data_IF_387945820393
#
_entry.id   IF_387945820393
#
_cell.length_a   1.000
_cell.length_b   1.000
_cell.length_c   1.000
_cell.angle_alpha   90.00
_cell.angle_beta   90.00
_cell.angle_gamma   90.00
#
_symmetry.space_group_name_H-M   'P 1'
#
loop_
_entity.id
_entity.type
_entity.pdbx_description
1 polymer ?
#
# COMPACT_ATOMS: atom_id res chain seq x y z
N UNK A 1 -4.75 -23.41 -13.68
CA UNK A 1 -5.62 -22.43 -13.60
C UNK A 1 -5.70 -21.05 -14.23
N UNK A 2 -6.92 -20.69 -14.66
CA UNK A 2 -6.96 -19.15 -14.98
C UNK A 2 -7.11 -18.25 -14.01
N UNK A 3 -5.99 -17.34 -14.69
CA UNK A 3 -5.30 -15.82 -13.31
C UNK A 3 -5.94 -14.69 -14.10
N UNK A 4 -6.45 -13.51 -13.22
CA UNK A 4 -6.58 -12.48 -13.98
C UNK A 4 -5.83 -11.36 -13.49
N UNK A 5 -4.78 -10.53 -13.91
CA UNK A 5 -3.91 -9.86 -13.58
C UNK A 5 -4.29 -8.66 -13.39
N UNK A 6 -4.35 -7.95 -12.40
CA UNK A 6 -4.87 -6.48 -12.48
C UNK A 6 -3.66 -5.40 -11.81
N UNK A 7 -3.57 -4.37 -12.76
CA UNK A 7 -2.57 -3.69 -12.57
C UNK A 7 -3.03 -2.29 -12.41
N UNK A 8 -2.66 -1.49 -11.35
CA UNK A 8 -2.49 0.21 -11.15
C UNK A 8 -1.54 0.62 -12.77
N UNK A 9 -2.08 1.58 -13.18
CA UNK A 9 -1.57 2.17 -14.32
C UNK A 9 0.06 2.73 -14.77
N UNK A 10 0.62 2.52 -13.38
CA UNK A 10 1.69 2.90 -13.16
C UNK A 10 2.77 1.58 -13.57
N UNK A 11 2.16 0.25 -12.90
CA UNK A 11 2.70 -1.28 -13.09
C UNK A 11 2.31 -1.73 -13.99
N UNK A 12 1.39 -1.26 -15.26
CA UNK A 12 1.12 -1.85 -16.08
C UNK A 12 2.43 -2.28 -17.37
N UNK A 13 3.02 -1.29 -17.59
CA UNK A 13 4.78 -1.60 -17.89
C UNK A 13 5.34 -2.92 -17.56
N UNK A 14 4.99 -3.86 -16.64
CA UNK A 14 5.31 -4.87 -16.19
C UNK A 14 4.43 -5.53 -16.50
N UNK A 15 3.50 -5.60 -16.96
CA UNK A 15 2.13 -6.66 -17.09
C UNK A 15 2.46 -8.31 -17.61
N UNK A 16 3.22 -7.97 -18.84
CA UNK A 16 3.54 -8.85 -19.52
C UNK A 16 4.42 -9.91 -18.98
N UNK A 17 5.43 -9.18 -18.22
CA UNK A 17 6.89 -9.65 -17.37
C UNK A 17 5.93 -10.64 -16.47
N UNK A 18 4.97 -9.89 -15.76
CA UNK A 18 4.41 -11.29 -15.15
C UNK A 18 3.23 -11.97 -15.24
N UNK A 19 2.46 -11.56 -16.63
CA UNK A 19 1.97 -12.85 -17.15
C UNK A 19 2.98 -13.95 -17.68
N UNK A 20 4.15 -13.93 -18.45
CA UNK A 20 5.31 -15.12 -18.56
C UNK A 20 5.25 -15.67 -17.39
N UNK A 21 5.61 -15.36 -16.53
CA UNK A 21 5.83 -15.87 -15.16
C UNK A 21 4.75 -16.82 -14.74
N UNK A 22 3.70 -15.89 -14.46
CA UNK A 22 2.59 -17.13 -13.85
C UNK A 22 2.43 -18.35 -15.44
N UNK A 23 2.25 -18.28 -16.88
CA UNK A 23 2.18 -19.08 -17.87
C UNK A 23 3.30 -20.24 -17.80
N UNK A 24 4.37 -19.79 -17.23
CA UNK A 24 5.76 -20.54 -16.88
C UNK A 24 5.01 -21.66 -15.75
N UNK A 25 4.03 -21.34 -14.77
CA UNK A 25 4.14 -21.93 -14.02
C UNK A 25 2.98 -23.18 -14.35
N UNK A 26 2.49 -22.76 -15.53
CA UNK A 26 1.42 -23.83 -16.07
C UNK A 26 -0.23 -23.12 -15.78
N UNK A 27 -0.08 -21.61 -15.60
CA UNK A 27 -1.87 -20.96 -15.54
C UNK A 27 -2.13 -20.43 -17.26
N UNK A 28 -3.14 -20.40 -17.11
CA UNK A 28 -4.16 -19.50 -18.08
C UNK A 28 -3.85 -18.29 -17.54
N UNK A 29 -3.22 -16.96 -18.48
CA UNK A 29 -3.34 -15.80 -17.75
C UNK A 29 -4.01 -15.12 -18.69
N UNK A 30 -4.85 -14.32 -18.07
CA UNK A 30 -5.52 -12.74 -18.53
C UNK A 30 -5.11 -11.75 -17.91
N UNK A 31 -5.22 -10.52 -18.78
CA UNK A 31 -4.80 -9.54 -18.01
C UNK A 31 -5.69 -7.98 -18.22
N UNK A 32 -5.89 -7.80 -17.20
CA UNK A 32 -7.39 -6.50 -17.25
C UNK A 32 -6.69 -5.26 -17.82
N UNK A 33 -7.11 -4.67 -19.17
CA UNK A 33 -6.56 -3.33 -19.81
C UNK A 33 -7.55 -2.43 -19.05
N UNK A 34 -8.57 -2.48 -18.57
CA UNK A 34 -9.41 -1.45 -17.42
C UNK A 34 -8.12 -0.58 -16.42
N UNK A 35 -8.94 0.37 -16.49
CA UNK A 35 -7.99 1.36 -15.47
C UNK A 35 -8.16 0.83 -14.15
N UNK A 36 -7.56 0.94 -13.59
CA UNK A 36 -7.91 0.43 -11.49
C UNK A 36 -6.70 1.29 -10.47
N UNK A 37 -7.72 2.05 -9.49
CA UNK A 37 -6.78 3.28 -8.63
C UNK A 37 -6.86 2.54 -7.48
N UNK A 38 -7.04 1.85 -7.34
CA UNK A 38 -7.04 1.33 -5.65
C UNK A 38 -8.02 -0.56 -5.62
N UNK A 39 -7.61 -1.12 -4.35
CA UNK A 39 -8.40 -1.82 -3.82
C UNK A 39 -9.67 -2.20 -3.84
N UNK A 40 -10.22 -0.40 -4.30
CA UNK A 40 -11.66 -0.67 -3.99
C UNK A 40 -12.36 -0.93 -4.92
N UNK A 41 -11.23 -1.07 -6.71
CA UNK A 41 -11.91 -1.14 -7.54
C UNK A 41 -11.49 -2.40 -8.69
N UNK A 42 -11.42 -3.80 -7.45
CA UNK A 42 -11.04 -4.70 -7.99
C UNK A 42 -12.18 -5.28 -9.49
N UNK A 43 -11.29 -6.13 -10.07
CA UNK A 43 -11.94 -6.34 -11.83
C UNK A 43 -12.43 -7.96 -11.26
N UNK A 44 -13.78 -7.78 -10.12
CA UNK A 44 -14.52 -9.01 -9.62
C UNK A 44 -14.97 -9.50 -11.31
N UNK A 45 -15.87 -8.74 -11.91
CA UNK A 45 -17.11 -8.69 -12.67
C UNK A 45 -16.10 -9.29 -13.98
N UNK A 46 -14.93 -8.61 -14.30
CA UNK A 46 -14.18 -9.37 -15.26
C UNK A 46 -13.48 -10.51 -14.93
N UNK A 47 -12.92 -10.85 -13.47
CA UNK A 47 -12.89 -12.52 -13.29
C UNK A 47 -14.20 -13.29 -13.36
N UNK A 48 -14.99 -12.91 -12.92
CA UNK A 48 -16.55 -14.02 -13.43
C UNK A 48 -16.86 -14.18 -14.62
N UNK A 49 -17.19 -12.81 -15.54
CA UNK A 49 -16.88 -12.78 -16.90
C UNK A 49 -16.37 -14.02 -17.99
N UNK A 50 -15.25 -14.28 -17.61
CA UNK A 50 -14.26 -14.96 -18.31
C UNK A 50 -14.21 -16.47 -17.54
N UNK A 51 -15.05 -16.39 -16.58
CA UNK A 51 -14.21 -17.47 -15.40
C UNK A 51 -13.22 -18.07 -15.33
N UNK A 52 -12.67 -17.09 -14.46
CA UNK A 52 -11.15 -17.25 -13.53
C UNK A 52 -10.98 -17.72 -12.64
N UNK A 53 -10.20 -18.58 -11.99
CA UNK A 53 -10.12 -19.27 -10.33
C UNK A 53 -9.63 -18.25 -9.74
N UNK A 54 -9.20 -17.00 -10.14
CA UNK A 54 -8.04 -15.92 -9.71
C UNK A 54 -7.95 -14.60 -9.81
N UNK A 55 -8.48 -13.94 -9.21
CA UNK A 55 -7.94 -12.39 -9.71
C UNK A 55 -6.21 -12.04 -8.18
N UNK A 56 -4.65 -11.84 -9.12
CA UNK A 56 -3.80 -11.07 -8.63
C UNK A 56 -4.20 -9.74 -8.80
N UNK A 57 -4.02 -8.41 -7.71
CA UNK A 57 -4.38 -7.41 -7.77
C UNK A 57 -3.31 -6.90 -7.08
N UNK A 58 -1.89 -5.73 -8.17
CA UNK A 58 -1.37 -5.58 -7.69
C UNK A 58 -1.12 -4.15 -7.23
N UNK A 59 -0.19 -3.69 -6.47
CA UNK A 59 0.20 -2.06 -6.04
C UNK A 59 -0.50 -2.03 -4.53
N UNK A 60 -1.46 -2.38 -4.19
CA UNK A 60 -2.54 -2.10 -3.26
C UNK A 60 -2.52 -3.66 -2.24
N UNK A 61 -2.77 -3.11 -1.13
CA UNK A 61 -3.07 -4.23 0.12
C UNK A 61 -4.63 -4.19 0.33
N UNK A 62 -4.89 -5.34 0.85
CA UNK A 62 -6.27 -5.54 0.79
C UNK A 62 -7.70 -4.57 1.76
N UNK A 63 -8.34 -4.13 0.46
CA UNK A 63 -8.89 -2.98 1.30
C UNK A 63 -10.73 -3.54 2.02
N UNK A 64 -11.14 -4.61 1.52
CA UNK A 64 -12.08 -5.55 2.18
C UNK A 64 -12.05 -6.83 1.61
N UNK A 65 -13.38 -7.73 2.50
CA UNK A 65 -13.08 -9.15 2.04
C UNK A 65 -14.20 -8.82 0.88
N UNK A 66 -14.03 -9.92 -0.11
CA UNK A 66 -14.49 -10.25 -0.68
C UNK A 66 -14.78 -11.96 -1.00
N UNK A 67 -16.29 -12.15 -1.55
CA UNK A 67 -16.54 -13.59 -1.58
C UNK A 67 -15.48 -13.75 -3.33
N UNK A 68 -14.01 -14.25 -2.98
CA UNK A 68 -13.70 -14.48 -4.67
C UNK A 68 -12.47 -14.57 -4.36
N UNK A 69 -11.70 -15.34 -5.13
CA UNK A 69 -9.84 -15.66 -4.68
C UNK A 69 -9.16 -14.81 -5.09
N UNK A 70 -9.21 -13.64 -4.32
CA UNK A 70 -8.30 -12.28 -4.69
C UNK A 70 -6.35 -12.82 -4.10
N UNK A 71 -5.40 -12.28 -4.71
CA UNK A 71 -4.42 -12.25 -4.00
C UNK A 71 -3.95 -10.90 -4.08
N UNK A 72 -3.01 -9.97 -3.17
CA UNK A 72 -2.98 -8.70 -3.29
C UNK A 72 -1.37 -8.98 -3.31
N UNK A 73 -0.58 -7.97 -4.22
CA UNK A 73 0.59 -8.05 -4.49
C UNK A 73 1.15 -6.57 -4.24
N UNK A 74 1.06 -6.23 -2.84
CA UNK A 74 1.63 -5.14 -2.46
C UNK A 74 2.91 -4.56 -3.43
N UNK A 75 3.45 -3.32 -3.93
CA UNK A 75 4.51 -2.87 -4.59
C UNK A 75 5.39 -2.05 -3.46
N UNK A 76 6.48 -2.28 -3.17
CA UNK A 76 7.33 -1.89 -2.05
C UNK A 76 8.23 -0.50 -3.24
N UNK A 77 8.44 0.51 -2.38
CA UNK A 77 9.06 1.59 -3.84
C UNK A 77 10.04 2.18 -2.37
N UNK A 78 11.50 1.72 -2.47
CA UNK A 78 12.33 2.26 -1.43
C UNK A 78 12.93 4.07 -1.88
N UNK A 79 12.20 4.39 -0.97
CA UNK A 79 12.62 6.29 -0.74
C UNK A 79 14.11 6.27 0.01
N UNK A 80 14.76 6.90 -0.84
CA UNK A 80 16.55 7.35 -0.10
C UNK A 80 16.15 7.95 1.19
N UNK A 81 16.04 7.41 2.32
CA UNK A 81 16.07 7.85 3.47
C UNK A 81 17.64 9.11 3.91
N UNK A 82 18.43 9.34 3.44
CA UNK A 82 19.30 10.62 3.59
C UNK A 82 18.51 12.09 3.21
N UNK A 83 17.36 11.99 3.15
CA UNK A 83 16.86 13.03 3.09
C UNK A 83 15.87 13.57 4.61
N UNK A 84 16.07 12.50 5.62
CA UNK A 84 15.19 13.32 6.52
C UNK A 84 16.39 13.93 7.67
N UNK A 85 17.83 13.58 6.98
CA UNK A 85 18.00 15.06 7.87
C UNK A 85 17.97 16.17 8.05
N UNK A 86 17.59 16.80 6.59
CA UNK A 86 17.17 18.03 6.29
C UNK A 86 15.75 18.34 7.02
N UNK A 87 14.69 17.46 7.38
CA UNK A 87 13.84 17.52 7.96
C UNK A 87 13.73 17.83 9.71
N UNK A 88 15.28 17.57 10.44
CA UNK A 88 15.20 17.41 11.75
C UNK A 88 15.23 18.98 11.81
N UNK A 89 15.57 19.74 11.34
CA UNK A 89 15.51 21.44 12.09
C UNK A 89 14.33 21.70 11.77
N UNK A 90 13.56 21.65 10.47
CA UNK A 90 12.15 21.57 10.30
C UNK A 90 11.15 21.58 11.69
N UNK A 91 11.60 20.19 12.12
CA UNK A 91 10.67 19.61 13.22
C UNK A 91 10.96 19.88 14.49
N UNK A 92 12.21 20.96 15.01
CA UNK A 92 12.71 20.89 16.14
C UNK A 92 11.61 21.55 16.99
N UNK A 93 11.24 21.97 16.77
CA UNK A 93 9.90 22.76 18.05
C UNK A 93 8.61 21.59 18.46
N UNK A 94 8.63 20.79 17.45
CA UNK A 94 7.50 19.53 17.66
C UNK A 94 7.97 18.58 18.82
N UNK A 95 7.55 17.75 20.08
CA UNK A 95 8.52 17.04 20.32
C UNK A 95 7.65 15.64 19.99
N UNK A 96 6.31 15.37 20.20
CA UNK A 96 5.28 14.44 19.15
C UNK A 96 4.97 14.31 18.40
N UNK A 97 5.70 13.50 17.45
CA UNK A 97 5.41 13.29 15.41
C UNK A 97 4.70 12.27 15.83
N UNK A 98 3.59 12.35 14.47
CA UNK A 98 2.52 11.42 14.36
C UNK A 98 3.44 10.44 12.99
N UNK A 99 3.81 9.66 12.84
CA UNK A 99 3.94 9.27 10.98
C UNK A 99 2.58 8.06 10.58
N UNK A 100 2.54 8.46 9.46
CA UNK A 100 1.73 8.22 8.28
C UNK A 100 2.32 8.36 7.04
N UNK A 101 1.95 6.95 6.38
CA UNK A 101 2.45 6.53 4.84
C UNK A 101 1.54 5.63 4.13
N UNK A 102 1.77 5.85 2.64
CA UNK A 102 0.93 4.89 1.78
C UNK A 102 1.84 3.62 1.64
N UNK A 103 1.04 2.64 1.32
CA UNK A 103 1.30 0.67 1.23
C UNK A 103 2.83 0.98 0.61
N UNK A 104 3.25 2.09 -0.34
CA UNK A 104 4.17 1.75 -1.09
C UNK A 104 5.47 1.72 -0.11
N UNK A 105 5.20 2.65 0.58
CA UNK A 105 6.23 2.95 1.92
C UNK A 105 6.28 2.18 3.03
N UNK A 106 5.35 1.55 2.86
CA UNK A 106 5.33 0.82 4.57
C UNK A 106 5.76 0.53 4.84
N UNK A 107 7.27 0.06 4.44
CA UNK A 107 8.33 -1.15 4.57
C UNK A 107 9.08 -0.16 5.17
N UNK A 108 9.38 1.01 5.53
CA UNK A 108 10.61 1.99 5.40
C UNK A 108 9.91 2.71 6.95
N UNK A 109 8.94 2.62 7.04
CA UNK A 109 8.42 3.35 8.35
C UNK A 109 8.77 3.14 9.88
N UNK A 110 9.16 1.80 9.49
CA UNK A 110 10.24 1.37 11.10
C UNK A 110 11.09 2.30 11.20
N UNK A 111 11.89 2.27 10.35
CA UNK A 111 13.60 3.42 9.66
C UNK A 111 13.21 4.66 10.19
N UNK A 112 12.19 5.27 9.40
CA UNK A 112 11.57 6.70 9.91
C UNK A 112 11.87 6.78 11.27
N UNK A 113 10.89 6.12 11.84
CA UNK A 113 10.32 6.08 13.40
C UNK A 113 11.54 6.01 14.40
N UNK A 114 12.80 5.32 13.78
CA UNK A 114 13.97 4.98 15.09
C UNK A 114 14.50 6.24 14.36
N UNK A 115 14.85 6.52 13.29
CA UNK A 115 15.17 7.78 12.97
C UNK A 115 14.90 9.30 13.48
N UNK A 116 13.54 9.64 13.27
CA UNK A 116 13.21 10.55 14.71
C UNK A 116 13.40 10.32 16.12
N UNK A 117 12.80 9.51 16.81
CA UNK A 117 13.60 8.58 18.21
C UNK A 117 14.89 9.07 18.48
N UNK A 118 15.58 8.72 17.66
CA UNK A 118 16.84 8.98 17.73
C UNK A 118 17.51 10.12 17.86
N UNK A 119 16.73 11.62 17.25
CA UNK A 119 16.77 12.38 17.35
C UNK A 119 15.81 13.45 18.27
N UNK A 120 15.49 12.86 19.49
CA UNK A 120 14.99 12.89 20.37
C UNK A 120 13.26 13.24 20.48
N UNK A 121 12.86 12.85 19.48
CA UNK A 121 11.15 13.30 19.22
C UNK A 121 10.78 11.71 19.78
N UNK A 122 9.53 11.99 20.40
CA UNK A 122 8.42 10.85 20.66
C UNK A 122 7.60 10.63 19.31
N UNK A 123 7.73 9.43 18.94
CA UNK A 123 7.28 8.98 17.51
C UNK A 123 6.35 8.10 17.57
N UNK A 124 4.75 8.25 17.35
CA UNK A 124 3.49 7.57 17.31
C UNK A 124 3.26 7.28 16.23
N UNK A 125 2.52 5.94 15.73
CA UNK A 125 2.46 5.54 14.76
C UNK A 125 0.89 4.64 14.53
N UNK A 126 -0.05 5.69 14.42
CA UNK A 126 -1.43 5.11 14.21
C UNK A 126 -1.44 3.46 14.01
N UNK A 127 -2.50 2.65 14.66
CA UNK A 127 -3.00 1.52 14.59
C UNK A 127 -3.95 1.88 13.48
N UNK A 128 -4.01 -0.13 12.44
CA UNK A 128 -4.79 0.28 11.65
C UNK A 128 -5.93 0.63 11.61
N UNK A 129 -6.69 1.19 10.98
CA UNK A 129 -8.31 1.65 11.03
C UNK A 129 -8.98 1.61 9.87
N UNK A 130 -10.50 1.32 9.48
CA UNK A 130 -10.99 1.27 8.39
C UNK A 130 -10.58 0.29 7.45
N UNK A 131 -10.20 1.31 6.07
CA UNK A 131 -9.39 0.60 4.80
C UNK A 131 -8.41 0.29 4.76
N UNK A 132 -7.37 1.01 5.74
CA UNK A 132 -6.24 0.66 6.24
C UNK A 132 -5.91 -0.32 6.79
N UNK A 133 -4.71 -1.33 6.61
CA UNK A 133 -4.74 -2.42 7.04
C UNK A 133 -3.52 -2.41 7.81
N UNK A 134 -2.81 -1.20 7.79
CA UNK A 134 -1.17 -1.29 7.87
C UNK A 134 -1.02 -0.13 8.85
N UNK A 135 -0.52 -0.18 10.27
CA UNK A 135 -0.05 0.64 10.86
C UNK A 135 0.94 1.91 10.18
N UNK A 136 0.36 3.32 10.51
CA UNK A 136 0.49 4.11 9.69
C UNK A 136 0.23 4.45 8.56
N UNK A 137 -0.78 3.53 7.84
CA UNK A 137 -1.36 3.41 6.62
C UNK A 137 -2.49 4.31 6.60
N UNK A 138 -2.20 5.45 5.57
CA UNK A 138 -3.49 5.87 5.17
C UNK A 138 -3.68 5.67 4.02
N UNK A 139 -4.79 6.46 3.44
CA UNK A 139 -5.83 6.42 2.22
C UNK A 139 -6.28 7.82 1.53
N UNK A 140 -6.37 8.00 0.51
CA UNK A 140 -7.42 9.08 0.49
C UNK A 140 -8.30 9.05 0.64
N UNK A 141 -9.14 8.29 0.58
CA UNK A 141 -10.72 8.46 1.61
C UNK A 141 -10.49 7.75 2.96
N UNK A 142 -9.49 7.39 3.29
CA UNK A 142 -9.56 6.73 5.04
C UNK A 142 -7.89 6.90 5.72
N UNK A 143 -7.92 8.38 6.28
CA UNK A 143 -7.05 9.20 7.12
C UNK A 143 -7.16 8.49 9.19
N UNK A 144 -7.48 7.22 9.04
CA UNK A 144 -8.44 7.51 10.49
C UNK A 144 -7.34 6.71 10.83
N UNK A 145 -5.93 6.15 10.61
CA UNK A 145 -5.09 5.82 11.35
C UNK A 145 -4.07 7.03 12.03
N UNK A 146 -4.22 8.15 10.73
CA UNK A 146 -3.69 9.21 11.53
C UNK A 146 -4.81 10.17 12.24
N UNK A 147 -6.25 10.21 12.32
CA UNK A 147 -7.43 11.03 12.87
C UNK A 147 -7.65 10.67 14.71
N UNK A 148 -6.93 9.34 14.52
CA UNK A 148 -7.00 8.76 15.94
C UNK A 148 -5.80 8.96 17.01
N UNK A 149 -4.60 9.51 16.51
CA UNK A 149 -3.46 9.98 17.18
C UNK A 149 -3.65 11.22 17.46
N UNK A 150 -4.53 11.75 16.29
CA UNK A 150 -4.14 13.76 16.24
C UNK A 150 -4.08 14.33 17.48
N UNK A 151 -4.98 14.15 18.89
CA UNK A 151 -4.86 14.59 19.77
C UNK A 151 -3.23 14.37 20.77
N UNK A 152 -2.45 13.47 20.35
CA UNK A 152 -2.01 12.69 20.96
C UNK A 152 -0.33 13.47 20.44
N UNK A 153 -0.21 14.16 19.06
CA UNK A 153 1.21 14.52 18.64
C UNK A 153 1.01 15.70 18.09
N UNK A 154 2.03 16.48 18.01
CA UNK A 154 2.13 17.94 17.96
C UNK A 154 2.32 18.37 16.47
N UNK A 155 2.74 17.07 15.52
CA UNK A 155 2.70 17.26 13.88
C UNK A 155 2.75 16.08 13.55
N UNK A 156 2.22 15.89 12.25
CA UNK A 156 2.19 14.84 11.20
C UNK A 156 3.65 15.07 10.06
#
# INVERSE_FOLDING_TARGET
>A
MKILLQFPEGLKEKALAYAKEEEAKGNEVFISASPTFGACDLALEEAKMINVDKLVHFGHAEFHKVDFNVEYREFEVDADLGILDDSVDTLKDYKRVGLVTTIQHIHQLQYVKEFYEKHGKEVIVGKPYGFAKKPGQILGCDIGSAARIDKEVDAF
#
